data_IF_045304259566
#
_entry.id   IF_045304259566
#
_cell.length_a   1.000
_cell.length_b   1.000
_cell.length_c   1.000
_cell.angle_alpha   90.00
_cell.angle_beta   90.00
_cell.angle_gamma   90.00
#
_symmetry.space_group_name_H-M   'P 1'
#
loop_
_entity.id
_entity.type
_entity.pdbx_description
1 polymer ?
#
# COMPACT_ATOMS: atom_id res chain seq x y z
N UNK A 1 25.17 -20.58 6.91
CA UNK A 1 24.87 -19.48 7.34
C UNK A 1 24.12 -19.27 5.93
N UNK A 2 22.73 -19.34 5.97
CA UNK A 2 21.84 -18.86 5.34
C UNK A 2 22.00 -17.36 5.26
N UNK A 3 22.16 -16.42 3.89
CA UNK A 3 22.11 -15.16 3.69
C UNK A 3 20.28 -14.81 3.98
N UNK A 4 19.79 -13.99 4.69
CA UNK A 4 18.72 -13.60 5.25
C UNK A 4 18.18 -12.60 3.73
N UNK A 5 17.41 -13.31 2.77
CA UNK A 5 17.00 -12.81 1.51
C UNK A 5 15.65 -12.10 2.24
N UNK A 6 16.01 -11.23 3.17
CA UNK A 6 14.56 -10.48 3.25
C UNK A 6 14.15 -9.15 2.58
N UNK A 7 14.98 -9.37 1.20
CA UNK A 7 14.82 -8.41 0.35
C UNK A 7 13.90 -9.15 -1.11
N UNK A 8 12.52 -8.20 -0.60
CA UNK A 8 11.42 -8.74 -2.07
C UNK A 8 12.56 -8.35 -3.71
N UNK A 9 12.56 -9.07 -3.95
CA UNK A 9 13.11 -8.78 -5.57
C UNK A 9 11.94 -8.28 -6.50
N UNK A 10 13.06 -7.04 -6.97
CA UNK A 10 12.03 -5.78 -7.59
C UNK A 10 11.88 -5.94 -9.24
N UNK A 11 12.35 -7.49 -9.51
CA UNK A 11 11.93 -7.66 -11.12
C UNK A 11 11.45 -8.98 -11.03
N UNK A 12 10.74 -9.84 -12.21
CA UNK A 12 10.50 -11.01 -12.30
C UNK A 12 11.17 -11.80 -12.76
N UNK A 13 12.19 -11.24 -13.36
CA UNK A 13 13.62 -11.88 -13.59
C UNK A 13 14.24 -12.90 -12.49
N UNK A 14 14.61 -12.56 -11.25
CA UNK A 14 15.39 -12.26 -10.52
C UNK A 14 14.57 -13.60 -8.97
N UNK A 15 13.15 -13.94 -9.97
CA UNK A 15 12.68 -14.94 -9.24
C UNK A 15 12.67 -16.35 -10.02
N UNK A 16 13.77 -16.35 -11.49
CA UNK A 16 14.18 -17.49 -12.32
C UNK A 16 15.13 -18.21 -11.58
N UNK A 17 16.10 -17.42 -10.69
CA UNK A 17 17.32 -17.97 -10.27
C UNK A 17 17.06 -19.78 -9.62
N UNK A 18 17.95 -20.34 -9.99
CA UNK A 18 18.25 -21.61 -9.20
C UNK A 18 18.22 -21.17 -7.03
N UNK A 19 18.44 -20.60 -7.02
CA UNK A 19 18.49 -20.56 -5.62
C UNK A 19 17.83 -19.90 -5.28
N UNK A 20 16.78 -18.64 -6.02
CA UNK A 20 15.28 -18.26 -5.32
C UNK A 20 14.55 -19.28 -5.63
N UNK A 21 14.15 -20.06 -6.66
CA UNK A 21 12.96 -21.50 -6.83
C UNK A 21 13.46 -22.06 -5.70
N UNK A 22 14.30 -22.69 -5.37
CA UNK A 22 14.54 -23.68 -4.00
C UNK A 22 13.95 -22.82 -2.98
N UNK A 23 14.55 -21.72 -2.51
CA UNK A 23 13.55 -20.66 -1.47
C UNK A 23 12.43 -20.83 -1.52
N UNK A 24 11.53 -20.51 -2.56
CA UNK A 24 10.15 -20.08 -2.27
C UNK A 24 9.25 -21.66 -2.37
N UNK A 25 9.91 -22.65 -3.25
CA UNK A 25 9.51 -23.83 -2.93
C UNK A 25 9.51 -24.21 -1.46
N UNK A 26 10.16 -24.52 -0.49
CA UNK A 26 10.69 -24.18 0.53
C UNK A 26 9.82 -23.20 1.68
N UNK A 27 9.62 -22.26 0.92
CA UNK A 27 9.11 -21.01 2.18
C UNK A 27 7.92 -20.16 0.24
N UNK A 28 6.68 -20.80 0.65
CA UNK A 28 6.11 -20.05 -0.70
C UNK A 28 5.46 -18.48 -0.31
N UNK A 29 5.12 -18.39 0.87
CA UNK A 29 4.89 -16.94 1.60
C UNK A 29 5.62 -16.27 0.73
N UNK A 30 6.86 -16.45 0.58
CA UNK A 30 7.94 -15.34 -0.35
C UNK A 30 7.10 -14.93 -1.18
N UNK A 31 6.71 -15.50 -1.94
CA UNK A 31 5.85 -15.11 -3.16
C UNK A 31 5.22 -14.47 -3.21
N UNK A 32 4.00 -14.17 -1.88
CA UNK A 32 2.83 -13.40 -1.31
C UNK A 32 2.70 -12.04 -2.21
N UNK A 33 4.16 -11.01 -1.88
CA UNK A 33 4.60 -9.82 -1.94
C UNK A 33 4.69 -9.76 -3.43
N UNK A 34 5.16 -10.36 -4.47
CA UNK A 34 5.70 -10.48 -5.53
C UNK A 34 4.56 -10.65 -6.52
N UNK A 35 3.64 -11.60 -5.76
CA UNK A 35 2.17 -12.04 -6.49
C UNK A 35 1.19 -10.53 -6.46
N UNK A 36 1.27 -10.01 -5.45
CA UNK A 36 0.40 -8.60 -5.21
C UNK A 36 0.98 -7.68 -5.72
N UNK A 37 1.93 -7.43 -6.40
CA UNK A 37 2.56 -6.61 -7.34
C UNK A 37 1.33 -6.52 -8.56
N UNK A 38 1.04 -7.00 -9.25
CA UNK A 38 -0.48 -7.33 -10.41
C UNK A 38 -1.33 -6.64 -9.94
N UNK A 39 -1.80 -6.45 -8.53
CA UNK A 39 -2.68 -5.45 -8.04
C UNK A 39 -2.02 -4.55 -7.71
N UNK A 40 -0.84 -4.04 -7.36
CA UNK A 40 -0.23 -2.45 -6.94
C UNK A 40 -0.35 -1.65 -7.69
N UNK A 41 -0.99 -0.67 -7.23
CA UNK A 41 -0.83 0.93 -7.90
C UNK A 41 0.18 1.79 -7.42
N UNK A 42 0.65 2.62 -8.24
CA UNK A 42 2.05 3.57 -7.41
C UNK A 42 1.40 4.34 -6.05
N UNK A 43 2.15 4.06 -5.20
CA UNK A 43 1.95 5.20 -4.02
C UNK A 43 1.22 6.88 -4.37
N UNK A 44 0.50 7.15 -3.53
CA UNK A 44 -0.26 8.38 -3.73
C UNK A 44 0.83 9.42 -3.35
N UNK A 45 1.36 9.91 -4.80
CA UNK A 45 2.73 11.11 -4.51
C UNK A 45 1.71 12.82 -4.62
N UNK A 46 1.54 12.63 -3.76
CA UNK A 46 0.72 14.10 -3.51
C UNK A 46 1.19 15.28 -2.63
N UNK A 47 0.87 16.52 -2.67
CA UNK A 47 1.61 17.73 -1.73
C UNK A 47 0.78 17.44 -0.38
N UNK A 48 1.33 17.65 0.80
CA UNK A 48 0.96 17.25 2.43
C UNK A 48 0.49 16.10 2.07
N UNK A 49 1.02 14.61 1.58
CA UNK A 49 0.36 13.76 2.15
C UNK A 49 0.27 13.08 2.78
N UNK A 50 1.28 12.79 4.04
CA UNK A 50 0.59 12.71 5.63
C UNK A 50 -0.62 13.78 6.00
N UNK A 51 -1.02 14.42 6.08
CA UNK A 51 -2.20 15.04 6.16
C UNK A 51 -3.38 14.51 5.83
N UNK A 52 -3.06 13.76 4.40
CA UNK A 52 -3.77 13.29 3.23
C UNK A 52 -4.37 12.17 4.01
N UNK A 53 -3.48 11.36 4.47
CA UNK A 53 -3.29 9.93 4.98
C UNK A 53 -3.80 10.36 6.01
N UNK A 54 -3.65 10.64 6.84
CA UNK A 54 -4.64 11.55 8.30
C UNK A 54 -5.86 11.47 8.03
N UNK A 55 -6.34 12.64 7.02
CA UNK A 55 -7.77 12.59 6.83
C UNK A 55 -8.62 10.90 6.52
N UNK A 56 -7.84 10.49 5.76
CA UNK A 56 -8.27 9.30 5.16
C UNK A 56 -8.41 8.01 6.76
N UNK A 57 -7.58 8.17 7.45
CA UNK A 57 -7.65 7.51 8.42
C UNK A 57 -8.44 7.38 9.71
N UNK A 58 -8.32 9.28 9.90
CA UNK A 58 -9.69 9.43 10.76
C UNK A 58 -11.51 9.22 10.40
N UNK A 59 -11.51 9.26 9.16
CA UNK A 59 -12.62 8.66 8.66
C UNK A 59 -13.00 7.64 8.52
N UNK A 60 -11.88 6.20 8.03
CA UNK A 60 -12.12 5.46 8.02
C UNK A 60 -12.56 4.47 9.56
N UNK A 61 -11.73 5.38 10.67
CA UNK A 61 -11.77 4.86 12.05
C UNK A 61 -13.34 5.00 12.60
N UNK A 62 -13.56 6.62 12.38
CA UNK A 62 -15.06 7.02 12.23
C UNK A 62 -16.31 6.06 12.13
N UNK A 63 -16.12 5.56 10.33
CA UNK A 63 -16.78 4.48 10.13
C UNK A 63 -16.84 3.23 10.85
N UNK A 64 -16.12 2.61 11.22
CA UNK A 64 -15.61 1.43 11.80
C UNK A 64 -16.39 1.52 13.59
N UNK A 65 -16.35 2.91 13.62
CA UNK A 65 -16.84 2.86 14.56
C UNK A 65 -18.67 3.10 15.17
N UNK A 66 -19.22 3.15 13.29
CA UNK A 66 -20.26 3.54 13.47
C UNK A 66 -21.07 4.69 12.93
N UNK A 67 -20.07 5.73 12.75
CA UNK A 67 -20.34 6.75 11.91
C UNK A 67 -21.03 6.10 10.46
N UNK A 68 -22.37 7.09 10.12
CA UNK A 68 -22.69 6.99 8.55
C UNK A 68 -21.33 6.95 7.70
N UNK A 69 -21.01 6.08 6.45
CA UNK A 69 -20.15 5.81 5.86
C UNK A 69 -19.92 6.98 4.42
N UNK A 70 -21.03 6.83 3.93
CA UNK A 70 -21.12 7.71 3.13
C UNK A 70 -20.83 9.43 3.20
N UNK A 71 -21.12 9.90 4.13
CA UNK A 71 -21.37 11.23 5.07
C UNK A 71 -19.65 11.47 5.49
N UNK A 72 -19.20 10.36 5.92
CA UNK A 72 -18.44 10.66 6.41
C UNK A 72 -16.61 10.63 5.42
N UNK A 73 -16.89 9.77 4.23
CA UNK A 73 -15.84 9.99 3.69
C UNK A 73 -15.74 11.00 2.31
N UNK A 74 -17.39 11.46 2.41
CA UNK A 74 -18.00 12.84 1.22
C UNK A 74 -16.35 13.57 2.36
N UNK A 75 -17.19 13.72 3.56
CA UNK A 75 -16.07 15.17 4.15
C UNK A 75 -14.79 14.84 4.32
N UNK A 76 -14.74 13.72 4.52
CA UNK A 76 -13.00 13.73 4.14
C UNK A 76 -12.60 14.06 2.78
N UNK A 77 -13.22 13.41 1.94
CA UNK A 77 -12.95 13.87 0.31
C UNK A 77 -12.88 15.70 0.19
N UNK A 78 -13.99 16.22 0.72
CA UNK A 78 -14.00 17.63 0.75
C UNK A 78 -12.73 18.34 1.37
N UNK A 79 -12.61 18.03 2.50
CA UNK A 79 -11.65 18.36 3.45
C UNK A 79 -9.70 17.79 2.99
N UNK A 80 -9.52 17.21 2.02
CA UNK A 80 -8.80 16.65 1.04
C UNK A 80 -8.43 17.62 0.41
N UNK A 81 -9.39 17.95 -0.71
CA UNK A 81 -9.49 18.67 -1.43
C UNK A 81 -9.31 20.67 -1.35
N UNK A 82 -9.87 20.86 -0.04
CA UNK A 82 -9.47 22.13 0.23
C UNK A 82 -8.11 22.00 0.67
N UNK A 83 -7.61 21.10 1.42
CA UNK A 83 -5.69 21.19 2.21
C UNK A 83 -5.02 21.15 0.58
N UNK A 84 -5.67 20.98 -0.30
CA UNK A 84 -4.81 20.44 -1.60
C UNK A 84 -5.17 21.85 -2.67
N UNK A 85 -5.84 22.83 -2.22
CA UNK A 85 -6.26 23.93 -3.17
C UNK A 85 -5.09 24.99 -3.15
N UNK A 86 -4.43 25.20 -2.39
CA UNK A 86 -3.19 25.46 -3.12
C UNK A 86 -2.00 25.52 -4.10
N UNK A 87 -1.91 24.36 -4.14
CA UNK A 87 -1.21 23.02 -5.39
C UNK A 87 -1.78 22.55 -6.32
N UNK A 88 -3.13 23.15 -7.09
CA UNK A 88 -3.79 22.95 -7.81
C UNK A 88 -3.04 24.24 -9.42
#
# INVERSE_FOLDING_TARGET
TALHAQGRATRQSSYETPELKAYTDSFPQALTAMQQLENAHKEISIYEQGKIIKILSDAIQAAINGADVDETLEKAQQQAETLLQPYK
#
